data_IF_683513881611
#
_entry.id   IF_683513881611
#
_cell.length_a   1.000
_cell.length_b   1.000
_cell.length_c   1.000
_cell.angle_alpha   90.00
_cell.angle_beta   90.00
_cell.angle_gamma   90.00
#
_symmetry.space_group_name_H-M   'P 1'
#
loop_
_entity.id
_entity.type
_entity.pdbx_description
1 polymer ?
#
# COMPACT_ATOMS: atom_id res chain seq x y z
N UNK A 1 2.70 31.74 -22.86
CA UNK A 1 1.87 33.81 -22.46
C UNK A 1 1.07 33.06 -21.86
N UNK A 2 1.60 33.60 -20.28
CA UNK A 2 0.28 33.27 -18.79
C UNK A 2 -0.12 34.82 -18.39
N UNK A 3 -1.41 34.26 -19.19
CA UNK A 3 -2.76 35.68 -18.92
C UNK A 3 -2.60 35.68 -17.38
N UNK A 4 -2.09 36.48 -17.24
CA UNK A 4 -1.86 36.85 -15.43
C UNK A 4 -3.13 37.88 -15.13
N UNK A 5 -4.47 37.28 -15.32
CA UNK A 5 -5.80 38.50 -15.05
C UNK A 5 -5.45 39.07 -13.44
N UNK A 6 -5.20 40.46 -13.96
CA UNK A 6 -5.46 41.55 -12.66
C UNK A 6 -6.87 41.29 -12.31
N UNK A 7 -6.81 41.15 -11.10
CA UNK A 7 -8.57 41.20 -10.22
C UNK A 7 -8.47 42.44 -9.44
N UNK A 8 -9.94 43.22 -9.16
CA UNK A 8 -9.89 44.32 -7.91
C UNK A 8 -9.38 43.95 -6.75
N UNK A 9 -9.16 42.55 -6.15
CA UNK A 9 -9.65 42.34 -4.83
C UNK A 9 -7.92 42.44 -4.39
N UNK A 10 -7.58 43.06 -3.50
CA UNK A 10 -6.57 43.19 -2.60
C UNK A 10 -6.20 41.18 -2.16
N UNK A 11 -4.85 40.68 -2.78
CA UNK A 11 -4.47 39.45 -2.57
C UNK A 11 -4.20 39.51 -0.82
N UNK A 12 -4.35 40.20 -0.52
CA UNK A 12 -3.91 40.40 0.97
C UNK A 12 -5.11 40.27 2.08
N UNK A 13 -6.65 40.54 1.58
CA UNK A 13 -7.93 40.37 1.86
C UNK A 13 -8.38 39.01 2.77
N UNK A 14 -8.23 39.08 4.09
CA UNK A 14 -8.87 37.79 4.56
C UNK A 14 -9.32 36.66 3.97
N UNK A 15 -10.36 37.41 3.89
CA UNK A 15 -11.23 36.39 2.67
C UNK A 15 -10.78 35.90 1.62
N UNK A 16 -10.20 36.63 0.45
CA UNK A 16 -9.26 36.35 -0.22
C UNK A 16 -8.02 35.31 -0.06
N UNK A 17 -7.38 35.42 0.65
CA UNK A 17 -6.61 34.36 1.48
C UNK A 17 -7.25 33.07 1.87
N UNK A 18 -8.40 33.26 2.22
CA UNK A 18 -9.08 32.07 2.43
C UNK A 18 -9.47 31.68 1.67
N UNK A 19 -10.11 31.77 0.92
CA UNK A 19 -10.32 31.20 -0.62
C UNK A 19 -9.33 30.91 -1.42
N UNK A 20 -8.23 31.22 -1.46
CA UNK A 20 -7.10 30.70 -1.79
C UNK A 20 -6.75 29.16 -1.47
N UNK A 21 -6.48 29.51 -0.32
CA UNK A 21 -6.16 28.29 0.61
C UNK A 21 -7.05 26.92 0.33
N UNK A 22 -8.35 27.76 0.40
CA UNK A 22 -9.38 26.60 0.33
C UNK A 22 -9.21 26.00 -1.02
N UNK A 23 -8.55 27.19 -2.28
CA UNK A 23 -8.50 26.38 -3.23
C UNK A 23 -7.17 25.52 -3.63
N UNK A 24 -6.40 25.65 -2.96
CA UNK A 24 -5.08 24.61 -2.65
C UNK A 24 -5.42 23.55 -2.87
N UNK A 25 -6.02 23.36 -1.34
CA UNK A 25 -6.50 22.08 -0.28
C UNK A 25 -7.86 21.35 -0.98
N UNK A 26 -8.29 22.09 -2.41
CA UNK A 26 -9.23 21.18 -2.68
C UNK A 26 -8.59 20.93 -4.25
N UNK A 27 -7.54 21.46 -4.69
CA UNK A 27 -6.64 20.73 -5.39
C UNK A 27 -5.89 19.88 -5.30
N UNK A 28 -5.37 19.98 -4.21
CA UNK A 28 -4.67 18.88 -3.53
C UNK A 28 -5.15 17.68 -3.76
N UNK A 29 -6.79 18.05 -3.35
CA UNK A 29 -7.89 16.85 -2.75
C UNK A 29 -7.96 16.28 -4.37
N UNK A 30 -7.61 16.60 -5.15
CA UNK A 30 -7.91 16.00 -6.30
C UNK A 30 -9.53 16.61 -6.74
N UNK A 31 -9.96 17.04 -5.77
CA UNK A 31 -11.68 17.82 -6.18
C UNK A 31 -12.14 18.47 -7.33
N UNK A 32 -10.99 19.27 -7.84
CA UNK A 32 -11.37 19.90 -8.77
C UNK A 32 -10.72 19.54 -10.30
N UNK A 33 -10.06 18.17 -10.28
CA UNK A 33 -10.06 17.89 -11.64
C UNK A 33 -11.29 17.14 -12.47
N UNK A 34 -11.63 16.63 -11.07
CA UNK A 34 -13.52 16.09 -11.53
C UNK A 34 -14.58 17.45 -11.24
N UNK A 35 -15.37 17.91 -12.61
CA UNK A 35 -16.41 18.77 -12.23
C UNK A 35 -17.35 18.00 -13.70
N UNK A 36 -18.39 18.54 -12.89
CA UNK A 36 -19.57 17.48 -13.65
C UNK A 36 -19.63 16.31 -14.06
N UNK A 37 -19.19 15.36 -13.44
CA UNK A 37 -18.64 14.05 -13.74
C UNK A 37 -17.68 14.00 -14.80
N UNK A 38 -16.82 14.59 -14.91
CA UNK A 38 -15.90 14.44 -15.95
C UNK A 38 -14.48 15.20 -15.61
N UNK A 39 -13.95 13.86 -15.86
CA UNK A 39 -12.44 14.33 -15.07
C UNK A 39 -11.27 15.11 -16.23
N UNK A 40 -10.78 16.00 -16.06
CA UNK A 40 -10.32 16.82 -17.62
C UNK A 40 -8.46 16.49 -17.46
N UNK A 41 -7.92 15.80 -16.20
CA UNK A 41 -6.67 15.16 -16.99
C UNK A 41 -7.16 13.52 -17.49
N UNK A 42 -7.82 12.73 -17.09
CA UNK A 42 -8.09 11.24 -17.90
C UNK A 42 -9.15 12.14 -19.35
N UNK A 43 -9.49 12.89 -19.50
CA UNK A 43 -10.48 13.32 -20.43
C UNK A 43 -11.20 12.51 -20.25
N UNK A 44 -12.38 11.73 -19.69
CA UNK A 44 -13.20 10.90 -19.43
C UNK A 44 -14.27 11.10 -18.16
N UNK A 45 -15.56 10.28 -18.51
CA UNK A 45 -16.26 10.77 -17.64
C UNK A 45 -16.57 9.99 -16.55
N UNK A 46 -17.04 9.92 -15.35
CA UNK A 46 -16.52 9.44 -14.20
C UNK A 46 -18.11 9.38 -13.40
N UNK A 47 -17.98 8.32 -12.15
CA UNK A 47 -19.16 8.25 -11.57
C UNK A 47 -19.36 9.43 -10.39
N UNK A 48 -20.30 9.67 -10.31
CA UNK A 48 -20.50 10.35 -8.87
C UNK A 48 -19.66 10.25 -7.52
N UNK A 49 -19.23 11.37 -6.91
CA UNK A 49 -18.14 11.31 -5.78
C UNK A 49 -16.77 10.42 -6.52
N UNK A 50 -16.04 10.30 -7.86
CA UNK A 50 -14.73 9.98 -8.38
C UNK A 50 -13.70 10.91 -7.84
N UNK A 51 -12.62 10.72 -7.61
CA UNK A 51 -11.83 11.44 -7.43
C UNK A 51 -10.52 11.04 -8.49
N UNK A 52 -9.63 11.93 -9.48
CA UNK A 52 -8.54 11.57 -9.45
C UNK A 52 -7.14 10.83 -9.12
N UNK A 53 -6.80 10.26 -8.49
CA UNK A 53 -5.53 10.14 -8.15
C UNK A 53 -4.04 10.38 -8.61
N UNK A 54 -3.30 11.40 -8.42
CA UNK A 54 -2.33 11.76 -9.18
C UNK A 54 -1.20 10.78 -8.84
N UNK A 55 -1.12 10.32 -8.11
CA UNK A 55 0.25 9.14 -7.72
C UNK A 55 -0.04 8.20 -8.49
N UNK A 56 -1.39 7.56 -8.52
CA UNK A 56 -1.65 6.61 -9.59
C UNK A 56 -2.13 6.66 -11.36
N UNK A 57 -2.42 7.98 -10.92
CA UNK A 57 -2.56 8.81 -12.26
C UNK A 57 -4.27 8.07 -12.77
N UNK A 58 -4.74 7.74 -12.20
CA UNK A 58 -6.36 7.02 -12.40
C UNK A 58 -7.16 7.86 -11.63
N UNK A 59 -8.38 7.37 -12.30
CA UNK A 59 -9.51 7.92 -11.77
C UNK A 59 -10.36 7.00 -10.59
N UNK A 60 -10.59 7.32 -9.54
CA UNK A 60 -11.42 6.14 -8.59
C UNK A 60 -12.49 6.30 -8.26
N UNK A 61 -13.33 5.65 -8.54
CA UNK A 61 -15.21 5.99 -7.74
C UNK A 61 -15.02 5.55 -6.69
N UNK A 62 -15.74 6.49 -6.06
CA UNK A 62 -15.95 6.58 -4.24
C UNK A 62 -14.83 6.53 -3.74
N UNK A 63 -13.90 7.52 -3.88
CA UNK A 63 -12.02 7.76 -3.39
C UNK A 63 -12.22 7.89 -2.46
N UNK A 64 -12.00 6.76 -1.66
CA UNK A 64 -11.51 6.53 0.01
C UNK A 64 -9.94 7.67 0.01
N UNK A 65 -8.79 6.90 -0.11
CA UNK A 65 -7.50 7.38 -0.14
C UNK A 65 -6.65 6.50 -0.94
N UNK A 66 -5.43 6.69 -0.98
CA UNK A 66 -4.21 6.44 -1.80
C UNK A 66 -3.50 5.83 -0.41
N UNK A 67 -3.51 4.49 0.00
CA UNK A 67 -2.73 4.06 0.55
C UNK A 67 -1.01 3.84 -0.43
N UNK A 68 -0.36 3.94 0.64
CA UNK A 68 0.93 3.68 0.67
C UNK A 68 1.38 2.50 0.77
N UNK A 69 0.68 1.77 2.02
CA UNK A 69 1.50 0.43 2.49
C UNK A 69 1.01 -0.88 1.15
N UNK A 70 -0.34 -0.07 0.26
CA UNK A 70 -0.72 -1.75 -0.18
C UNK A 70 0.23 -0.59 -2.10
N UNK A 71 0.19 0.07 -1.88
CA UNK A 71 1.08 0.96 -3.45
C UNK A 71 -0.31 1.25 -4.14
N UNK A 72 -1.37 1.09 -3.42
CA UNK A 72 -2.51 1.42 -4.36
C UNK A 72 -3.71 2.34 -3.70
N UNK A 73 -4.60 2.62 -4.96
CA UNK A 73 -5.98 3.22 -3.91
C UNK A 73 -7.15 2.41 -3.89
N UNK A 74 -7.45 3.00 -2.80
CA UNK A 74 -8.74 2.32 -2.13
C UNK A 74 -9.86 3.19 -2.47
N UNK A 75 -10.92 2.90 -2.69
CA UNK A 75 -12.39 2.87 -3.33
C UNK A 75 -13.63 1.66 -3.25
N UNK A 76 -14.44 2.49 -4.26
CA UNK A 76 -15.74 1.37 -3.95
C UNK A 76 -15.19 -0.01 -4.50
N UNK A 77 -14.49 -0.27 -5.54
CA UNK A 77 -14.06 -1.26 -6.08
C UNK A 77 -13.60 -2.40 -5.41
N UNK A 78 -12.45 -1.72 -4.28
CA UNK A 78 -11.96 -2.69 -3.13
C UNK A 78 -11.97 -2.75 -1.65
N UNK A 79 -13.08 -1.62 -1.30
CA UNK A 79 -12.72 -1.13 0.10
C UNK A 79 -13.43 -2.27 0.68
N UNK A 80 -14.24 -3.37 0.16
CA UNK A 80 -14.71 -4.19 0.86
C UNK A 80 -13.05 -5.51 1.37
N UNK A 81 -12.53 -5.93 0.34
CA UNK A 81 -10.84 -6.20 0.69
C UNK A 81 -9.94 -5.50 1.23
N UNK A 82 -10.45 -3.80 1.07
CA UNK A 82 -9.09 -3.43 2.66
C UNK A 82 -9.74 -3.85 3.67
N UNK A 83 -11.28 -3.72 4.30
CA UNK A 83 -11.14 -3.87 5.37
C UNK A 83 -11.45 -5.50 6.14
N UNK A 84 -11.73 -5.98 4.47
CA UNK A 84 -11.41 -7.64 5.57
C UNK A 84 -9.73 -8.50 5.43
N UNK A 85 -8.76 -7.15 4.51
CA UNK A 85 -7.61 -7.54 5.33
C UNK A 85 -6.70 -7.13 6.64
N UNK A 86 -7.61 -5.57 6.94
CA UNK A 86 -6.88 -5.62 8.30
C UNK A 86 -8.18 -6.01 9.25
N UNK A 87 -9.22 -6.57 9.07
CA UNK A 87 -10.26 -7.58 10.11
C UNK A 87 -9.06 -8.80 10.38
N UNK A 88 -8.41 -9.50 9.21
CA UNK A 88 -8.04 -10.74 9.69
C UNK A 88 -6.89 -10.44 10.01
N UNK A 89 -6.20 -9.43 9.84
CA UNK A 89 -4.71 -9.29 10.18
C UNK A 89 -4.55 -8.91 11.77
N UNK A 90 -5.86 -8.21 12.63
CA UNK A 90 -5.96 -8.01 13.63
C UNK A 90 -6.30 -9.80 14.40
N UNK A 91 -6.96 -10.41 13.25
CA UNK A 91 -7.23 -12.13 14.66
C UNK A 91 -6.19 -12.47 14.30
N UNK A 92 -5.41 -12.29 13.26
CA UNK A 92 -4.04 -12.93 13.30
C UNK A 92 -3.00 -12.42 14.73
N UNK A 93 -2.86 -11.34 14.85
CA UNK A 93 -2.50 -10.90 16.17
C UNK A 93 -2.43 -11.24 16.98
N UNK A 94 -3.97 -11.11 17.16
CA UNK A 94 -4.51 -11.57 18.42
C UNK A 94 -4.17 -13.24 18.77
N UNK A 95 -4.45 -14.34 17.79
CA UNK A 95 -4.21 -15.36 17.80
C UNK A 95 -2.97 -15.07 18.18
N UNK A 96 -1.70 -15.29 17.27
CA UNK A 96 -0.33 -15.21 17.49
C UNK A 96 0.20 -14.86 18.65
N UNK A 97 -0.52 -13.70 19.60
CA UNK A 97 -0.47 -13.27 20.73
C UNK A 97 -0.78 -14.36 21.87
N UNK A 98 -2.35 -14.83 21.75
CA UNK A 98 -2.32 -16.08 22.42
C UNK A 98 -1.61 -17.14 22.28
N UNK A 99 -1.49 -18.04 21.42
CA UNK A 99 -0.03 -18.93 21.39
C UNK A 99 1.03 -18.55 22.41
N UNK A 100 1.69 -17.15 22.13
CA UNK A 100 3.05 -17.01 22.99
C UNK A 100 2.44 -16.68 24.49
N UNK A 101 1.40 -16.47 24.93
CA UNK A 101 1.29 -16.39 25.80
C UNK A 101 0.87 -17.37 26.61
N UNK A 102 0.08 -18.86 26.20
CA UNK A 102 0.05 -19.66 26.32
C UNK A 102 1.22 -20.59 26.51
N UNK A 103 1.90 -20.25 25.46
CA UNK A 103 3.28 -20.74 25.52
C UNK A 103 4.14 -20.43 26.25
N UNK A 104 4.17 -19.14 26.81
CA UNK A 104 4.77 -18.54 28.12
C UNK A 104 4.10 -19.14 29.60
N UNK A 105 3.06 -19.17 29.86
CA UNK A 105 2.08 -20.11 31.32
C UNK A 105 2.92 -21.54 31.33
N UNK A 106 2.76 -22.24 30.30
CA UNK A 106 3.22 -23.68 30.17
C UNK A 106 4.45 -23.68 30.17
N UNK A 107 5.74 -22.72 30.14
CA UNK A 107 7.07 -22.84 30.80
C UNK A 107 7.17 -22.50 31.89
N UNK A 108 6.45 -21.80 32.14
CA UNK A 108 6.24 -20.94 33.89
C UNK A 108 5.48 -22.13 35.26
N UNK A 109 4.83 -23.04 34.12
CA UNK A 109 4.27 -23.83 35.44
C UNK A 109 5.23 -25.50 34.81
N UNK A 110 5.93 -25.39 33.92
CA UNK A 110 6.76 -26.61 33.75
C UNK A 110 7.97 -26.23 34.20
N UNK A 111 8.89 -25.44 34.83
CA UNK A 111 10.03 -25.37 34.69
C UNK A 111 11.05 -26.33 34.44
N UNK A 112 12.94 -26.51 34.60
CA UNK A 112 13.22 -26.92 33.35
C UNK A 112 13.87 -28.53 33.32
N UNK A 113 12.95 -29.60 33.22
CA UNK A 113 13.64 -30.85 32.51
C UNK A 113 13.31 -30.96 30.86
N UNK A 114 12.44 -29.94 30.52
CA UNK A 114 12.15 -29.69 28.73
C UNK A 114 13.00 -28.61 28.18
N UNK A 115 13.33 -27.61 28.56
CA UNK A 115 14.45 -26.78 27.90
C UNK A 115 16.43 -27.34 28.44
N UNK A 116 16.58 -27.90 29.45
CA UNK A 116 17.59 -28.92 29.68
C UNK A 116 17.95 -29.96 29.17
N UNK A 117 16.40 -30.60 28.61
CA UNK A 117 16.69 -32.15 27.74
C UNK A 117 16.94 -31.74 25.88
N UNK A 118 16.12 -30.78 25.77
CA UNK A 118 16.02 -29.85 24.24
C UNK A 118 17.49 -29.24 24.20
N UNK A 119 18.19 -27.93 25.01
CA UNK A 119 20.01 -28.11 24.48
C UNK A 119 20.17 -29.15 24.55
N UNK A 120 20.33 -29.92 25.57
CA UNK A 120 21.27 -31.28 25.04
C UNK A 120 21.08 -31.73 23.66
N UNK A 121 19.45 -32.26 23.36
CA UNK A 121 19.37 -33.12 22.31
C UNK A 121 19.41 -32.39 21.07
N UNK A 122 19.41 -31.07 20.53
CA UNK A 122 20.01 -30.50 19.55
C UNK A 122 21.16 -29.88 19.45
N UNK A 123 22.44 -30.33 19.14
CA UNK A 123 24.03 -29.72 18.99
C UNK A 123 23.57 -28.81 18.34
N UNK A 124 24.62 -27.64 18.42
CA UNK A 124 24.09 -25.92 18.03
C UNK A 124 24.43 -25.88 16.26
N UNK A 125 25.11 -27.12 15.95
CA UNK A 125 25.58 -27.17 14.62
C UNK A 125 24.02 -27.56 13.82
N UNK A 126 23.07 -28.43 13.90
CA UNK A 126 21.99 -28.90 13.34
C UNK A 126 20.66 -27.73 13.68
N UNK A 127 20.78 -27.04 14.85
CA UNK A 127 19.58 -25.70 14.61
C UNK A 127 20.90 -24.49 13.86
N UNK A 128 22.15 -24.51 13.53
CA UNK A 128 22.57 -23.55 12.84
C UNK A 128 22.28 -24.08 10.92
N UNK A 129 22.50 -25.22 11.08
CA UNK A 129 22.23 -25.95 9.48
C UNK A 129 20.78 -25.65 9.02
N UNK A 130 20.15 -25.75 9.84
CA UNK A 130 18.22 -25.29 9.92
C UNK A 130 18.19 -23.90 9.42
N UNK A 131 19.09 -23.22 10.31
CA UNK A 131 18.71 -21.88 10.19
C UNK A 131 18.96 -21.38 9.14
N UNK A 132 20.51 -21.93 8.44
CA UNK A 132 21.52 -21.47 7.16
C UNK A 132 20.46 -22.12 6.24
N UNK A 133 20.05 -23.27 6.38
CA UNK A 133 18.94 -24.38 5.23
C UNK A 133 17.31 -22.85 4.51
N UNK A 134 17.14 -22.54 5.92
CA UNK A 134 15.73 -21.48 5.94
C UNK A 134 16.58 -20.39 5.32
N UNK A 135 17.59 -19.71 5.72
CA UNK A 135 18.07 -18.44 5.50
C UNK A 135 18.07 -18.16 3.54
N UNK A 136 19.17 -19.82 3.33
CA UNK A 136 19.14 -19.99 2.54
C UNK A 136 17.91 -20.19 1.03
N UNK A 137 16.67 -20.64 1.41
CA UNK A 137 15.62 -21.27 0.57
C UNK A 137 14.87 -19.77 0.59
N UNK A 138 14.93 -18.90 1.89
CA UNK A 138 14.22 -17.34 1.88
C UNK A 138 14.78 -16.53 0.52
N UNK A 139 15.93 -17.06 0.91
CA UNK A 139 17.06 -15.92 0.06
C UNK A 139 16.88 -16.54 -1.61
N UNK A 140 16.98 -17.87 -1.72
CA UNK A 140 15.98 -18.07 -3.02
C UNK A 140 14.94 -17.69 -3.22
N UNK A 141 13.77 -18.14 -2.84
CA UNK A 141 12.25 -17.62 -2.69
C UNK A 141 12.38 -16.03 -3.18
N UNK A 142 13.15 -15.35 -2.42
CA UNK A 142 13.35 -13.98 -2.79
C UNK A 142 14.10 -13.88 -4.02
N UNK A 143 14.87 -14.40 -4.53
CA UNK A 143 16.03 -14.14 -5.96
C UNK A 143 14.91 -14.58 -6.82
N UNK A 144 14.20 -15.37 -6.57
CA UNK A 144 13.00 -16.43 -7.88
C UNK A 144 12.02 -14.98 -7.90
N UNK A 145 11.52 -14.52 -6.89
CA UNK A 145 10.24 -13.69 -6.78
C UNK A 145 11.22 -11.82 -7.91
N UNK A 146 12.35 -11.77 -7.17
CA UNK A 146 12.69 -10.84 -8.07
C UNK A 146 13.03 -10.90 -9.61
N UNK A 147 13.58 -12.01 -9.70
CA UNK A 147 13.44 -12.45 -10.83
C UNK A 147 12.16 -12.67 -11.90
N UNK A 148 11.04 -13.24 -11.31
CA UNK A 148 9.66 -12.90 -12.04
C UNK A 148 9.50 -11.81 -11.98
N UNK A 149 9.25 -10.90 -11.01
CA UNK A 149 9.13 -9.54 -11.43
C UNK A 149 10.18 -9.01 -12.85
N UNK A 150 11.54 -9.35 -12.33
CA UNK A 150 12.15 -8.26 -13.73
C UNK A 150 11.72 -8.78 -15.02
N UNK A 151 11.29 -10.33 -14.45
CA UNK A 151 10.98 -10.57 -16.37
C UNK A 151 9.43 -10.41 -16.72
N UNK A 152 8.76 -10.19 -15.84
CA UNK A 152 7.48 -9.52 -16.14
C UNK A 152 7.50 -7.93 -16.64
N UNK A 153 7.85 -7.41 -16.10
CA UNK A 153 9.04 -5.99 -15.83
C UNK A 153 8.89 -5.66 -17.58
N UNK A 154 9.85 -7.03 -18.21
CA UNK A 154 10.74 -7.02 -19.74
C UNK A 154 9.62 -7.28 -20.71
N UNK A 155 8.93 -8.40 -19.91
CA UNK A 155 7.81 -8.69 -21.06
C UNK A 155 6.57 -7.47 -21.04
N UNK A 156 6.45 -6.51 -20.58
CA UNK A 156 5.45 -5.72 -20.22
C UNK A 156 6.35 -4.59 -21.25
N UNK A 157 8.17 -4.21 -20.70
CA UNK A 157 8.57 -3.37 -22.27
C UNK A 157 8.53 -4.16 -24.03
N UNK A 158 8.74 -5.22 -23.81
CA UNK A 158 8.64 -5.93 -25.22
C UNK A 158 7.32 -5.24 -25.96
N UNK A 159 6.25 -5.68 -25.07
CA UNK A 159 5.06 -5.85 -25.41
C UNK A 159 3.97 -4.18 -25.78
N UNK A 160 5.19 -3.37 -24.89
CA UNK A 160 4.83 -2.06 -25.28
C UNK A 160 5.45 -1.95 -26.42
N UNK A 161 7.09 -2.28 -27.16
CA UNK A 161 7.38 -1.45 -28.16
C UNK A 161 7.03 -2.02 -29.25
N UNK A 162 6.32 -3.37 -29.55
CA UNK A 162 4.89 -4.00 -30.66
C UNK A 162 3.98 -3.29 -30.33
N UNK A 163 3.67 -2.59 -29.52
CA UNK A 163 2.30 -1.36 -29.63
C UNK A 163 2.55 -0.61 -30.28
N UNK A 164 3.69 0.13 -30.31
CA UNK A 164 3.80 1.39 -30.46
C UNK A 164 4.73 1.27 -32.29
N UNK A 165 5.03 0.50 -32.83
CA UNK A 165 5.18 0.27 -34.09
C UNK A 165 4.74 -0.77 -35.15
N UNK A 166 4.03 -1.64 -34.54
CA UNK A 166 2.93 -2.30 -34.95
C UNK A 166 1.49 -1.86 -35.39
#
# INVERSE_FOLDING_TARGET
MTTSKATFTDPKDDEVEYSLIRQDVELQRGSRVVKDNYCHVCQCRVTENSKHCRSCNKCIGNFDHHCVWLNNCVGAANYFYFFMTLFTAIILCLFVTGIILLNMFYMSIFPPVFWTIRSDAYPDSIVLLARLFLARRYFNVRLHHKKQVAFEKQKERDECCDRIFG
#
